data_IF_532770409439
#
_entry.id   IF_532770409439
#
_cell.length_a   1.000
_cell.length_b   1.000
_cell.length_c   1.000
_cell.angle_alpha   90.00
_cell.angle_beta   90.00
_cell.angle_gamma   90.00
#
_symmetry.space_group_name_H-M   'P 1'
#
loop_
_entity.id
_entity.type
_entity.pdbx_description
1 polymer ?
#
# COMPACT_ATOMS: atom_id res chain seq x y z
N UNK A 1 -5.73 -44.59 40.68
CA UNK A 1 -3.73 -44.49 40.27
C UNK A 1 -3.60 -42.83 39.91
N UNK A 2 -2.58 -42.58 40.76
CA UNK A 2 -1.84 -41.06 40.32
C UNK A 2 -0.85 -41.50 39.63
N UNK A 3 -1.36 -41.44 38.46
CA UNK A 3 0.25 -41.04 37.08
C UNK A 3 0.26 -39.90 37.22
N UNK A 4 1.49 -39.28 37.81
CA UNK A 4 2.10 -38.12 37.43
C UNK A 4 2.54 -38.04 36.09
N UNK A 5 2.32 -37.33 35.20
CA UNK A 5 2.97 -36.89 34.00
C UNK A 5 4.53 -37.35 34.07
N UNK A 6 4.99 -38.29 33.10
CA UNK A 6 6.66 -38.03 32.94
C UNK A 6 7.38 -37.11 32.03
N UNK A 7 8.46 -37.09 32.75
CA UNK A 7 9.42 -35.72 31.69
C UNK A 7 9.36 -35.65 30.86
N UNK A 8 9.50 -36.93 30.31
CA UNK A 8 9.22 -37.07 28.82
C UNK A 8 7.79 -36.29 28.20
N UNK A 9 6.80 -36.43 28.61
CA UNK A 9 5.34 -36.05 28.17
C UNK A 9 5.22 -34.50 28.25
N UNK A 10 5.83 -33.67 29.74
CA UNK A 10 6.23 -32.33 29.91
C UNK A 10 6.97 -31.77 28.67
N UNK A 11 7.85 -32.32 28.47
CA UNK A 11 8.87 -31.71 27.26
C UNK A 11 8.53 -32.03 26.25
N UNK A 12 7.41 -32.97 25.70
CA UNK A 12 6.97 -32.87 24.28
C UNK A 12 6.31 -32.18 24.66
N UNK A 13 4.76 -31.55 25.49
CA UNK A 13 3.59 -30.33 25.60
C UNK A 13 4.55 -29.24 25.64
N UNK A 14 5.90 -28.71 26.44
CA UNK A 14 6.25 -27.42 26.03
C UNK A 14 6.71 -27.86 24.75
N UNK A 15 7.41 -28.28 24.21
CA UNK A 15 8.37 -28.53 22.76
C UNK A 15 6.85 -27.76 21.89
N UNK A 16 5.70 -28.42 22.20
CA UNK A 16 4.51 -28.24 20.80
C UNK A 16 3.95 -26.62 21.22
N UNK A 17 3.96 -26.52 22.86
CA UNK A 17 3.34 -24.99 22.93
C UNK A 17 4.32 -23.76 22.22
N UNK A 18 5.72 -24.44 22.67
CA UNK A 18 6.45 -23.05 22.11
C UNK A 18 6.43 -23.13 20.56
N UNK A 19 6.31 -24.33 19.86
CA UNK A 19 6.14 -23.65 18.14
C UNK A 19 4.46 -23.10 18.04
N UNK A 20 3.27 -23.51 18.68
CA UNK A 20 2.28 -22.66 18.60
C UNK A 20 2.66 -21.22 18.64
N UNK A 21 3.38 -20.69 20.00
CA UNK A 21 3.36 -19.69 20.60
C UNK A 21 4.45 -19.28 19.49
N UNK A 22 4.78 -19.27 18.66
CA UNK A 22 5.97 -18.82 17.91
C UNK A 22 5.27 -18.41 16.85
N UNK A 23 4.62 -19.93 16.20
CA UNK A 23 3.94 -19.32 14.78
C UNK A 23 2.78 -18.15 15.18
N UNK A 24 1.72 -18.15 16.28
CA UNK A 24 1.19 -17.22 16.43
C UNK A 24 1.76 -15.84 16.50
N UNK A 25 2.76 -15.41 17.30
CA UNK A 25 3.50 -14.09 17.18
C UNK A 25 4.01 -14.19 15.93
N UNK A 26 4.23 -14.80 15.22
CA UNK A 26 4.62 -14.35 13.59
C UNK A 26 3.51 -13.78 12.56
N UNK A 27 2.18 -14.85 13.17
CA UNK A 27 1.59 -14.77 12.01
C UNK A 27 0.50 -13.12 12.75
N UNK A 28 0.79 -13.00 13.96
CA UNK A 28 0.12 -11.45 14.58
C UNK A 28 1.11 -10.25 13.89
N UNK A 29 2.47 -10.52 13.80
CA UNK A 29 3.44 -9.48 13.46
C UNK A 29 2.93 -9.28 11.73
N UNK A 30 2.88 -10.26 11.17
CA UNK A 30 2.48 -10.27 9.72
C UNK A 30 1.20 -9.12 9.30
N UNK A 31 0.24 -9.71 10.15
CA UNK A 31 -0.83 -9.09 10.12
C UNK A 31 -0.91 -7.73 10.39
N UNK A 32 -0.21 -7.36 11.53
CA UNK A 32 0.30 -6.13 11.76
C UNK A 32 0.94 -5.05 11.00
N UNK A 33 1.86 -5.70 9.85
CA UNK A 33 2.73 -5.42 8.82
C UNK A 33 1.37 -5.01 7.96
N UNK A 34 0.54 -5.51 7.60
CA UNK A 34 -0.26 -5.69 6.26
C UNK A 34 -1.32 -4.53 6.71
N UNK A 35 -1.44 -4.55 8.16
CA UNK A 35 -2.41 -3.44 8.34
C UNK A 35 -2.11 -1.88 8.26
N UNK A 36 -0.70 -2.12 8.65
CA UNK A 36 0.09 -0.57 8.21
C UNK A 36 0.41 0.11 6.93
N UNK A 37 0.72 -1.69 6.17
CA UNK A 37 0.62 -0.93 4.59
C UNK A 37 -0.47 -0.41 4.15
N UNK A 38 -1.75 -1.51 4.85
CA UNK A 38 -3.36 -1.35 4.02
C UNK A 38 -3.75 0.41 4.44
N UNK A 39 -3.48 0.55 5.62
CA UNK A 39 -3.74 1.67 6.38
C UNK A 39 -2.82 2.68 4.96
N UNK A 40 -1.34 2.82 4.74
CA UNK A 40 -0.49 4.06 4.05
C UNK A 40 -1.24 3.76 2.67
N UNK A 41 -1.27 2.76 2.11
CA UNK A 41 -2.12 3.07 0.55
C UNK A 41 -3.42 3.87 0.96
N UNK A 42 -4.16 3.45 1.93
CA UNK A 42 -5.17 4.04 1.87
C UNK A 42 -5.61 5.67 1.90
N UNK A 43 -5.00 5.71 2.57
CA UNK A 43 -4.44 7.14 2.79
C UNK A 43 -3.67 8.09 1.31
N UNK A 44 -2.54 7.23 0.89
CA UNK A 44 -1.85 7.85 0.02
C UNK A 44 -3.12 7.94 -0.98
N UNK A 45 -3.68 6.59 -1.48
CA UNK A 45 -4.64 7.02 -2.54
C UNK A 45 -5.66 8.06 -2.24
N UNK A 46 -6.41 8.12 -1.04
CA UNK A 46 -7.53 8.99 -0.83
C UNK A 46 -6.64 10.40 -1.63
N UNK A 47 -5.47 10.83 -0.57
CA UNK A 47 -4.63 11.53 -1.16
C UNK A 47 -4.35 12.11 -2.81
N UNK A 48 -3.93 10.92 -3.04
CA UNK A 48 -4.23 10.96 -4.61
C UNK A 48 -5.23 11.29 -5.52
N UNK A 49 -6.33 10.83 -5.01
CA UNK A 49 -7.54 10.72 -6.00
C UNK A 49 -8.13 12.04 -5.50
N UNK A 50 -7.56 13.20 -4.30
CA UNK A 50 -7.90 14.48 -4.65
C UNK A 50 -7.35 15.42 -5.04
N UNK A 51 -5.99 15.01 -5.12
CA UNK A 51 -5.11 15.83 -6.03
C UNK A 51 -5.51 15.89 -7.56
N UNK A 52 -5.70 14.54 -8.14
CA UNK A 52 -6.46 14.35 -9.35
C UNK A 52 -7.42 14.99 -9.77
N UNK A 53 -8.32 14.82 -9.17
CA UNK A 53 -9.71 15.57 -9.38
C UNK A 53 -9.47 17.03 -9.48
N UNK A 54 -8.39 17.96 -8.12
CA UNK A 54 -8.03 19.03 -8.39
C UNK A 54 -7.63 19.48 -9.65
N UNK A 55 -6.82 18.57 -9.85
CA UNK A 55 -6.13 18.66 -11.29
C UNK A 55 -7.05 18.64 -12.46
N UNK A 56 -7.66 17.59 -12.76
CA UNK A 56 -8.78 17.52 -13.79
C UNK A 56 -9.79 19.68 -13.68
N UNK A 57 -10.23 19.33 -12.46
CA UNK A 57 -11.04 20.86 -12.40
C UNK A 57 -10.10 22.14 -12.79
N UNK A 58 -9.08 22.30 -12.74
CA UNK A 58 -7.75 23.58 -12.70
C UNK A 58 -7.54 23.97 -13.90
N UNK A 59 -6.81 22.38 -14.81
CA UNK A 59 -5.79 22.24 -15.94
C UNK A 59 -6.16 21.62 -16.74
N UNK A 60 -7.35 21.44 -17.53
CA UNK A 60 -7.41 20.08 -18.01
C UNK A 60 -6.46 19.58 -19.65
N UNK A 61 -5.78 21.02 -19.57
CA UNK A 61 -4.95 21.37 -20.85
C UNK A 61 -3.17 20.45 -20.53
N UNK A 62 -3.45 21.05 -19.34
CA UNK A 62 -1.95 20.77 -19.05
C UNK A 62 -1.40 19.26 -17.93
N UNK A 63 -2.29 18.49 -18.05
CA UNK A 63 -1.94 16.94 -17.15
C UNK A 63 -0.68 16.58 -17.15
N UNK A 64 0.31 16.92 -17.80
CA UNK A 64 1.67 16.40 -17.37
C UNK A 64 2.42 17.04 -16.77
N UNK A 65 2.27 16.81 -15.06
CA UNK A 65 2.67 17.87 -14.19
C UNK A 65 3.46 16.40 -13.01
N UNK A 66 4.43 17.15 -11.91
CA UNK A 66 4.74 16.17 -10.77
C UNK A 66 4.80 17.57 -9.76
N UNK A 67 5.02 16.86 -8.50
CA UNK A 67 4.98 17.28 -7.34
C UNK A 67 4.79 16.37 -5.77
N UNK A 68 5.06 17.28 -4.90
CA UNK A 68 5.02 16.63 -4.03
C UNK A 68 3.47 16.46 -3.46
N UNK A 69 3.12 15.49 -2.80
CA UNK A 69 1.65 14.80 -2.66
C UNK A 69 1.05 16.10 -2.03
N UNK A 70 1.21 16.16 -0.10
CA UNK A 70 0.58 16.35 0.59
C UNK A 70 1.84 16.72 1.48
N UNK A 71 1.65 17.79 2.74
CA UNK A 71 2.45 17.75 3.73
C UNK A 71 2.27 16.23 4.54
N UNK A 72 1.79 15.61 4.64
CA UNK A 72 0.97 14.41 5.54
C UNK A 72 1.75 13.41 4.92
N UNK A 73 2.10 13.81 3.64
CA UNK A 73 3.01 12.26 2.90
C UNK A 73 4.30 12.75 2.46
N UNK A 74 5.09 13.67 2.68
CA UNK A 74 6.17 14.05 2.86
C UNK A 74 7.20 13.58 1.19
N UNK A 75 7.22 12.48 1.88
CA UNK A 75 7.85 11.63 1.21
C UNK A 75 7.77 10.50 0.06
N UNK A 76 6.27 11.43 -0.63
CA UNK A 76 5.58 11.07 -1.24
C UNK A 76 5.28 11.58 -2.36
N UNK A 77 5.87 11.51 -3.85
CA UNK A 77 5.38 12.49 -4.81
C UNK A 77 4.44 12.04 -6.29
N UNK A 78 4.25 12.87 -6.74
CA UNK A 78 2.79 12.72 -7.76
C UNK A 78 3.39 13.07 -9.24
N UNK A 79 2.92 12.31 -9.99
CA UNK A 79 3.16 12.56 -11.36
C UNK A 79 1.87 11.80 -12.03
N UNK A 80 2.20 13.08 -13.29
CA UNK A 80 0.50 12.84 -14.09
C UNK A 80 1.03 12.91 -15.67
N UNK A 81 0.38 11.92 -16.50
CA UNK A 81 0.72 11.65 -17.89
C UNK A 81 -0.41 11.42 -18.14
N UNK A 82 -0.84 12.05 -19.69
CA UNK A 82 -1.42 12.04 -20.05
C UNK A 82 -1.30 11.01 -21.42
N UNK A 83 -1.93 10.00 -21.87
CA UNK A 83 -2.06 8.80 -22.83
C UNK A 83 -3.01 9.04 -23.75
N UNK A 84 -2.67 9.26 -24.97
CA UNK A 84 -3.70 9.12 -26.26
C UNK A 84 -4.42 7.70 -26.17
N UNK A 85 -5.67 7.28 -26.09
CA UNK A 85 -6.03 5.78 -26.40
C UNK A 85 -6.04 5.26 -28.18
N UNK A 86 -5.00 4.49 -28.81
CA UNK A 86 -5.30 4.31 -29.78
C UNK A 86 -6.64 3.84 -30.55
N UNK A 87 -6.97 2.64 -29.39
CA UNK A 87 -8.36 2.26 -30.09
C UNK A 87 -9.88 3.09 -29.42
N UNK A 88 -10.08 4.30 -29.18
CA UNK A 88 -11.15 5.19 -28.58
C UNK A 88 -10.63 6.30 -29.12
N UNK A 89 -12.07 7.06 -28.87
CA UNK A 89 -11.71 8.99 -29.15
C UNK A 89 -11.52 9.18 -27.64
N UNK A 90 -10.60 9.00 -26.86
CA UNK A 90 -10.31 9.35 -25.62
C UNK A 90 -8.91 9.50 -25.40
N UNK A 91 -8.40 10.13 -23.56
CA UNK A 91 -6.93 10.09 -23.11
C UNK A 91 -7.10 9.18 -21.81
N UNK A 92 -6.24 8.68 -21.49
CA UNK A 92 -5.86 7.72 -20.21
C UNK A 92 -4.82 8.82 -19.45
N UNK A 93 -5.79 9.43 -18.23
CA UNK A 93 -4.80 9.90 -17.12
C UNK A 93 -3.95 8.95 -16.41
N UNK A 94 -2.70 8.75 -16.42
CA UNK A 94 -1.92 8.37 -15.61
C UNK A 94 -1.36 8.95 -14.02
N UNK A 95 -1.88 8.53 -12.91
CA UNK A 95 -1.28 9.25 -11.73
C UNK A 95 -0.49 8.18 -11.09
N UNK A 96 0.75 8.66 -10.91
CA UNK A 96 1.86 7.64 -10.35
C UNK A 96 1.88 8.22 -9.27
N UNK A 97 2.06 7.54 -8.16
CA UNK A 97 2.08 8.26 -6.75
C UNK A 97 3.29 7.45 -6.23
N UNK A 98 4.71 7.95 -6.14
CA UNK A 98 5.82 6.97 -5.59
C UNK A 98 6.70 7.76 -4.40
N UNK A 99 6.12 6.70 -3.18
CA UNK A 99 7.31 7.25 -2.35
C UNK A 99 8.85 6.63 -2.15
N UNK A 100 9.64 7.22 -1.82
CA UNK A 100 10.91 7.35 -1.73
C UNK A 100 11.81 7.42 -0.15
N UNK A 101 11.88 5.90 -0.45
CA UNK A 101 12.39 5.57 1.12
C UNK A 101 13.53 5.28 1.14
N UNK A 102 14.90 5.68 0.83
CA UNK A 102 16.22 5.75 0.86
C UNK A 102 16.56 4.57 -0.12
N UNK A 103 16.38 2.93 0.33
CA UNK A 103 16.72 2.10 -0.74
C UNK A 103 15.53 1.32 -1.25
N UNK A 104 14.17 1.69 -0.72
CA UNK A 104 13.00 0.52 -0.88
C UNK A 104 11.89 2.02 -1.34
N UNK A 105 11.74 1.47 -2.73
CA UNK A 105 10.05 2.56 -3.46
C UNK A 105 9.09 1.96 -3.03
N UNK A 106 7.87 2.23 -3.03
CA UNK A 106 6.31 2.07 -3.08
C UNK A 106 6.09 2.92 -4.19
N UNK A 107 5.53 2.51 -5.09
CA UNK A 107 4.35 2.73 -6.55
C UNK A 107 3.11 2.22 -6.30
N UNK A 108 2.06 3.04 -6.07
CA UNK A 108 0.50 3.36 -7.01
C UNK A 108 0.46 4.04 -7.73
N UNK A 109 -0.31 3.15 -9.01
CA UNK A 109 -0.69 3.79 -9.78
C UNK A 109 -2.52 4.12 -9.86
N UNK A 110 -2.63 5.46 -10.54
CA UNK A 110 -4.59 5.78 -10.64
C UNK A 110 -4.31 5.85 -12.09
N UNK A 111 -5.21 5.44 -12.36
CA UNK A 111 -5.66 5.66 -14.02
C UNK A 111 -6.84 6.08 -13.95
N UNK A 112 -7.23 7.31 -14.86
CA UNK A 112 -8.82 7.30 -15.15
C UNK A 112 -8.74 7.93 -16.79
N UNK A 113 -9.70 7.50 -17.10
CA UNK A 113 -10.31 7.14 -18.50
C UNK A 113 -11.36 8.67 -19.05
N UNK A 114 -10.36 9.83 -19.50
CA UNK A 114 -11.25 11.20 -19.88
C UNK A 114 -11.60 10.44 -21.43
N UNK A 115 -13.75 10.90 -21.30
CA UNK A 115 -14.00 10.67 -22.37
C UNK A 115 -13.28 11.80 -23.19
N UNK A 116 -14.11 11.89 -24.04
CA UNK A 116 -13.48 12.72 -25.53
C UNK A 116 -14.57 14.51 -25.46
#
# INVERSE_FOLDING_TARGET
MNRGFTLLEVLIALAILSTVALLAVRVSGDSLTQLAETGWEDGVLRAGRGKMIQMLRESPDSLDQWGPLSPEYPDVEWQSKLIALRCMEGKRLEFRLVENRGTSSRELLLEYILPR
#
